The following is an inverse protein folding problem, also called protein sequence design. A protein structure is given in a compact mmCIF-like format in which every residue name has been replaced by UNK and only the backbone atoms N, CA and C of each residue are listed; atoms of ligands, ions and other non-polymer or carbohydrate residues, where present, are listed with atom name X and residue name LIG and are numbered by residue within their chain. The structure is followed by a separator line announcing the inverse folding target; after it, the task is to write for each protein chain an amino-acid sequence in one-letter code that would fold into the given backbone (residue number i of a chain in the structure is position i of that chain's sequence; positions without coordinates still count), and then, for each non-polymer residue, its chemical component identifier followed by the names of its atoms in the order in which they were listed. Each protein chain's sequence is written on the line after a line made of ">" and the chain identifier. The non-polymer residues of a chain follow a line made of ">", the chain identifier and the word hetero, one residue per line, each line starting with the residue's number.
data_IF_646858206565
#
_entry.id   IF_646858206565
#
_cell.length_a   1.000
_cell.length_b   1.000
_cell.length_c   1.000
_cell.angle_alpha   90.00
_cell.angle_beta   90.00
_cell.angle_gamma   90.00
#
_symmetry.space_group_name_H-M   'P 1'
#
loop_
_entity.id
_entity.type
_entity.pdbx_description
1 polymer ?
#
# COMPACT_ATOMS: atom_id res chain seq x y z
N UNK A 1 -35.84 -21.31 -33.64
CA UNK A 1 -36.46 -20.83 -32.55
C UNK A 1 -37.02 -19.12 -32.48
N UNK A 2 -38.18 -18.20 -32.24
CA UNK A 2 -37.99 -17.09 -31.86
C UNK A 2 -37.64 -17.01 -30.67
N UNK A 3 -37.22 -15.94 -31.11
CA UNK A 3 -35.70 -14.88 -29.94
C UNK A 3 -36.71 -14.49 -28.90
N UNK A 4 -35.93 -14.13 -27.89
CA UNK A 4 -36.28 -14.05 -26.64
C UNK A 4 -37.42 -12.53 -26.74
N UNK A 5 -36.87 -11.88 -27.50
CA UNK A 5 -37.14 -10.24 -27.68
C UNK A 5 -38.58 -10.78 -28.64
N UNK A 6 -38.59 -11.47 -29.28
CA UNK A 6 -40.35 -11.57 -30.37
C UNK A 6 -41.13 -11.76 -29.09
N UNK A 7 -40.92 -12.65 -28.26
CA UNK A 7 -41.97 -12.93 -27.38
C UNK A 7 -42.25 -12.21 -26.58
N UNK A 8 -41.16 -11.32 -25.91
CA UNK A 8 -41.43 -10.18 -25.45
C UNK A 8 -41.87 -8.90 -25.56
N UNK A 9 -41.90 -8.71 -26.60
CA UNK A 9 -42.59 -7.63 -27.65
C UNK A 9 -44.16 -8.08 -28.17
N UNK A 10 -44.07 -9.35 -28.41
CA UNK A 10 -45.69 -9.90 -28.42
C UNK A 10 -46.18 -9.90 -27.00
N UNK A 11 -45.70 -10.63 -26.05
CA UNK A 11 -46.20 -9.90 -24.72
C UNK A 11 -46.70 -8.38 -24.45
N UNK A 12 -45.75 -7.31 -24.90
CA UNK A 12 -46.11 -6.12 -24.74
C UNK A 12 -47.37 -5.81 -25.10
N UNK A 13 -47.55 -6.62 -26.22
CA UNK A 13 -48.50 -5.92 -27.09
C UNK A 13 -48.50 -5.39 -28.53
N UNK A 14 -47.49 -5.78 -28.61
CA UNK A 14 -46.97 -4.78 -30.01
C UNK A 14 -46.88 -5.95 -30.83
N UNK A 15 -47.49 -5.79 -32.44
CA UNK A 15 -48.03 -6.78 -33.28
C UNK A 15 -46.89 -7.03 -34.63
N UNK A 16 -45.82 -5.86 -34.48
CA UNK A 16 -45.17 -5.04 -35.49
C UNK A 16 -43.92 -4.80 -34.99
N UNK A 17 -42.84 -4.77 -35.11
CA UNK A 17 -41.31 -4.39 -34.87
C UNK A 17 -41.30 -3.52 -34.68
N UNK A 18 -41.86 -2.73 -35.64
CA UNK A 18 -41.39 -1.39 -36.13
C UNK A 18 -42.65 -0.02 -35.39
N UNK A 19 -43.64 -0.38 -34.45
CA UNK A 19 -44.41 -0.08 -33.53
C UNK A 19 -43.51 0.36 -32.59
N UNK A 20 -43.08 -1.21 -31.93
CA UNK A 20 -42.37 -1.21 -31.00
C UNK A 20 -41.25 -0.59 -30.96
N UNK A 21 -40.27 -0.43 -31.87
CA UNK A 21 -38.94 0.15 -32.12
C UNK A 21 -39.49 1.76 -31.87
N UNK A 22 -40.45 2.45 -32.53
CA UNK A 22 -40.87 3.84 -32.25
C UNK A 22 -41.10 3.75 -30.95
N UNK A 23 -41.18 2.91 -30.23
CA UNK A 23 -41.58 3.41 -28.77
C UNK A 23 -40.30 3.36 -28.16
N UNK A 24 -39.75 2.64 -28.36
CA UNK A 24 -38.44 2.48 -27.26
C UNK A 24 -37.47 3.77 -28.22
N UNK A 25 -37.48 3.78 -29.09
CA UNK A 25 -36.97 4.80 -29.98
C UNK A 25 -35.67 3.97 -30.05
N UNK A 26 -35.72 3.26 -30.80
CA UNK A 26 -34.43 2.60 -31.63
C UNK A 26 -35.06 2.48 -32.72
N UNK A 27 -34.25 2.44 -34.22
CA UNK A 27 -34.56 2.28 -36.08
C UNK A 27 -34.98 0.81 -35.97
N UNK A 28 -36.15 1.02 -36.57
CA UNK A 28 -36.83 -0.56 -37.16
C UNK A 28 -35.96 -1.28 -37.51
N UNK A 29 -34.88 -0.95 -38.46
CA UNK A 29 -33.88 -2.34 -38.79
C UNK A 29 -32.97 -2.52 -37.89
N UNK A 30 -32.81 -1.61 -37.30
CA UNK A 30 -31.71 -2.34 -36.07
C UNK A 30 -32.21 -2.85 -34.82
N UNK A 31 -33.72 -2.68 -35.02
CA UNK A 31 -34.47 -3.24 -33.83
C UNK A 31 -34.88 -4.63 -34.37
N UNK A 32 -34.96 -5.14 -35.22
CA UNK A 32 -35.79 -6.16 -36.34
C UNK A 32 -34.33 -6.84 -36.42
N UNK A 33 -32.92 -6.33 -36.37
CA UNK A 33 -31.73 -7.10 -36.88
C UNK A 33 -31.64 -7.71 -35.19
N UNK A 34 -32.04 -6.94 -34.21
CA UNK A 34 -31.47 -7.71 -32.41
C UNK A 34 -32.62 -9.18 -32.49
N UNK A 35 -33.95 -8.71 -32.78
CA UNK A 35 -34.68 -9.98 -32.67
C UNK A 35 -34.97 -11.12 -33.28
N UNK A 36 -33.66 -11.14 -35.17
CA UNK A 36 -32.83 -12.28 -35.56
C UNK A 36 -32.19 -12.24 -35.07
N UNK A 37 -30.99 -12.03 -34.35
CA UNK A 37 -29.33 -12.19 -34.26
C UNK A 37 -29.44 -11.45 -33.09
N UNK A 38 -29.66 -11.80 -31.50
CA UNK A 38 -29.85 -11.42 -30.53
C UNK A 38 -27.65 -11.24 -29.88
N UNK A 39 -26.71 -11.40 -30.54
CA UNK A 39 -25.77 -11.59 -30.33
C UNK A 39 -25.04 -10.11 -31.01
N UNK A 40 -26.18 -9.30 -31.79
CA UNK A 40 -25.89 -8.22 -32.40
C UNK A 40 -26.05 -7.21 -31.88
N UNK A 41 -26.79 -6.99 -30.60
CA UNK A 41 -27.56 -6.33 -29.40
C UNK A 41 -26.07 -5.52 -29.11
N UNK A 42 -26.16 -4.18 -29.14
CA UNK A 42 -25.02 -3.32 -28.28
C UNK A 42 -25.69 -3.13 -26.93
N UNK A 43 -24.59 -2.85 -25.76
CA UNK A 43 -24.55 -3.35 -24.18
C UNK A 43 -25.59 -2.21 -24.08
N UNK A 44 -25.76 -1.02 -24.88
CA UNK A 44 -26.64 0.14 -24.26
C UNK A 44 -27.77 0.13 -24.65
N UNK A 45 -28.22 -1.16 -25.66
CA UNK A 45 -29.29 -1.22 -26.44
C UNK A 45 -30.09 -2.12 -25.39
N UNK A 46 -29.26 -3.33 -24.82
CA UNK A 46 -29.64 -4.15 -24.36
C UNK A 46 -30.44 -3.45 -22.81
N UNK A 47 -29.39 -2.96 -22.43
CA UNK A 47 -30.06 -2.15 -21.28
C UNK A 47 -31.29 -1.67 -20.87
N UNK A 48 -31.22 -1.03 -22.18
CA UNK A 48 -32.75 0.06 -22.30
C UNK A 48 -33.85 -0.54 -22.35
N UNK A 49 -33.76 -1.94 -23.50
CA UNK A 49 -34.74 -3.00 -23.73
C UNK A 49 -34.85 -3.35 -22.29
N UNK A 50 -33.74 -4.08 -21.07
CA UNK A 50 -34.04 -4.79 -20.31
C UNK A 50 -34.85 -3.82 -18.98
N UNK A 51 -34.30 -2.43 -19.25
CA UNK A 51 -35.47 -1.69 -18.39
C UNK A 51 -36.85 -1.23 -18.84
N UNK A 52 -36.55 -1.20 -20.18
CA UNK A 52 -38.22 -1.15 -20.55
C UNK A 52 -39.08 -2.00 -20.15
N UNK A 53 -38.63 -3.32 -20.66
CA UNK A 53 -39.19 -4.95 -20.35
C UNK A 53 -39.44 -4.96 -18.62
N UNK A 54 -38.50 -4.27 -18.14
CA UNK A 54 -38.11 -4.76 -16.50
C UNK A 54 -37.70 -6.61 -16.40
N UNK A 55 -36.63 -6.61 -17.07
CA UNK A 55 -36.57 -8.14 -17.34
C UNK A 55 -34.73 -8.14 -16.93
N UNK A 56 -34.25 -9.09 -16.56
CA UNK A 56 -32.57 -8.76 -16.76
C UNK A 56 -31.84 -9.03 -17.70
N UNK A 57 -30.86 -8.26 -17.73
CA UNK A 57 -30.50 -8.37 -19.40
C UNK A 57 -30.16 -9.25 -19.72
N UNK A 58 -29.89 -10.56 -19.00
CA UNK A 58 -29.16 -11.58 -19.50
C UNK A 58 -30.76 -12.42 -20.29
N UNK A 59 -32.32 -12.21 -19.98
CA UNK A 59 -32.89 -12.67 -20.36
C UNK A 59 -33.43 -12.31 -22.13
N UNK A 60 -32.68 -10.72 -22.23
CA UNK A 60 -32.27 -10.05 -23.09
C UNK A 60 -31.60 -10.59 -24.66
N UNK A 61 -30.55 -10.60 -24.37
CA UNK A 61 -29.48 -11.46 -24.73
C UNK A 61 -29.63 -13.06 -24.90
N UNK A 62 -30.70 -13.61 -24.42
CA UNK A 62 -30.70 -14.92 -24.11
C UNK A 62 -29.24 -16.10 -23.84
N UNK A 63 -29.19 -15.62 -22.80
CA UNK A 63 -28.32 -16.13 -21.74
C UNK A 63 -28.95 -17.22 -20.92
N UNK A 64 -28.08 -18.11 -20.78
CA UNK A 64 -28.70 -18.87 -20.06
C UNK A 64 -28.48 -18.44 -18.34
N UNK A 65 -29.41 -18.71 -17.06
CA UNK A 65 -29.08 -18.41 -15.58
C UNK A 65 -27.65 -19.15 -15.46
N UNK A 66 -26.69 -18.21 -14.95
CA UNK A 66 -25.94 -19.08 -14.71
C UNK A 66 -25.90 -19.23 -12.77
N UNK A 67 -25.79 -20.50 -12.59
CA UNK A 67 -25.94 -21.05 -10.91
C UNK A 67 -24.45 -20.21 -10.19
N UNK A 68 -24.74 -19.17 -9.54
CA UNK A 68 -23.59 -18.89 -9.09
C UNK A 68 -23.45 -19.06 -7.86
N UNK A 69 -24.03 -20.36 -7.00
CA UNK A 69 -23.32 -20.96 -6.54
C UNK A 69 -22.19 -22.07 -6.87
N UNK A 70 -22.38 -22.36 -8.28
CA UNK A 70 -21.63 -23.39 -9.09
C UNK A 70 -19.99 -22.65 -9.42
N UNK A 71 -20.05 -21.31 -8.83
CA UNK A 71 -18.99 -20.63 -9.11
C UNK A 71 -18.35 -20.49 -8.28
N UNK A 72 -18.89 -20.75 -6.69
CA UNK A 72 -17.98 -21.00 -5.46
C UNK A 72 -17.13 -22.13 -5.26
N UNK A 73 -15.74 -21.71 -5.03
CA UNK A 73 -14.56 -22.87 -4.57
C UNK A 73 -14.62 -23.72 -3.69
N UNK A 74 -14.22 -24.66 -3.29
CA UNK A 74 -14.39 -25.73 -2.48
C UNK A 74 -14.12 -25.14 -1.31
N UNK A 75 -13.53 -24.28 -0.56
CA UNK A 75 -13.40 -23.13 0.54
C UNK A 75 -14.40 -22.58 0.87
N UNK A 76 -15.32 -21.82 -0.29
CA UNK A 76 -16.42 -21.27 0.50
C UNK A 76 -17.76 -22.10 0.17
N UNK A 77 -17.44 -23.54 -0.42
CA UNK A 77 -19.09 -24.36 0.16
C UNK A 77 -19.10 -24.70 1.34
N UNK A 78 -17.29 -25.19 1.91
CA UNK A 78 -17.09 -25.85 3.13
C UNK A 78 -17.38 -24.44 3.79
N UNK A 79 -16.89 -23.60 4.04
CA UNK A 79 -17.51 -22.33 4.88
C UNK A 79 -19.00 -21.82 4.85
N UNK A 80 -19.75 -21.93 3.50
CA UNK A 80 -21.18 -21.72 4.04
C UNK A 80 -21.85 -22.81 4.89
N UNK A 81 -21.55 -24.37 4.76
CA UNK A 81 -21.52 -25.02 5.66
C UNK A 81 -21.90 -25.33 6.86
N UNK A 82 -20.34 -24.26 7.11
CA UNK A 82 -20.63 -24.14 8.64
C UNK A 82 -21.67 -23.75 9.25
N UNK A 83 -21.85 -23.84 10.76
CA UNK A 83 -22.93 -22.77 11.65
C UNK A 83 -22.30 -21.57 12.16
N UNK A 84 -23.20 -20.97 11.95
CA UNK A 84 -23.46 -19.31 12.51
C UNK A 84 -22.19 -19.06 13.57
N UNK A 85 -21.91 -20.08 14.20
CA UNK A 85 -20.81 -19.95 15.52
C UNK A 85 -19.59 -20.42 14.93
N UNK A 86 -19.67 -21.10 14.20
CA UNK A 86 -18.41 -21.33 13.56
C UNK A 86 -17.55 -20.70 12.89
N UNK A 87 -18.98 -20.33 11.86
CA UNK A 87 -18.54 -19.10 10.89
C UNK A 87 -17.51 -18.21 11.30
N UNK A 88 -18.44 -17.16 12.80
CA UNK A 88 -17.67 -16.30 13.63
C UNK A 88 -16.25 -16.47 14.10
N UNK A 89 -15.75 -18.12 14.53
CA UNK A 89 -14.88 -18.38 15.16
C UNK A 89 -13.72 -18.40 14.17
N UNK A 90 -13.93 -18.55 12.97
CA UNK A 90 -13.23 -19.03 11.73
C UNK A 90 -12.72 -17.35 11.34
N UNK A 91 -13.45 -16.24 11.08
CA UNK A 91 -13.79 -14.94 11.06
C UNK A 91 -12.34 -14.37 12.36
N UNK A 92 -12.88 -14.66 13.13
CA UNK A 92 -12.42 -13.91 14.15
C UNK A 92 -10.45 -14.59 14.02
N UNK A 93 -10.42 -16.35 13.91
CA UNK A 93 -9.24 -17.10 13.68
C UNK A 93 -8.71 -16.39 12.36
N UNK A 94 -9.01 -16.10 11.36
CA UNK A 94 -8.27 -15.32 10.03
C UNK A 94 -7.74 -13.84 10.46
N UNK A 95 -8.88 -12.92 11.28
CA UNK A 95 -8.13 -12.10 11.76
C UNK A 95 -6.89 -12.01 12.70
N UNK A 96 -7.03 -13.01 13.80
CA UNK A 96 -5.90 -13.12 13.98
C UNK A 96 -4.53 -13.46 13.51
N UNK A 97 -4.77 -14.38 12.56
CA UNK A 97 -3.91 -15.02 11.81
C UNK A 97 -2.87 -13.78 10.30
N UNK A 98 -3.63 -12.75 10.40
CA UNK A 98 -3.61 -11.65 9.81
C UNK A 98 -2.68 -10.66 10.31
N UNK A 99 -3.40 -10.15 11.76
CA UNK A 99 -2.50 -9.49 12.26
C UNK A 99 -1.46 -10.29 12.89
N UNK A 100 -0.91 -11.54 12.97
CA UNK A 100 0.22 -12.22 13.19
C UNK A 100 1.48 -12.12 12.79
N UNK A 101 0.66 -12.01 11.02
CA UNK A 101 1.29 -12.10 9.93
C UNK A 101 2.03 -10.45 10.03
N UNK A 102 1.18 -9.44 10.02
CA UNK A 102 1.27 -8.07 9.66
C UNK A 102 2.57 -7.67 11.27
N UNK A 103 2.30 -8.37 12.09
CA UNK A 103 3.53 -8.27 13.56
C UNK A 103 4.87 -8.54 13.23
N UNK A 104 5.08 -9.93 12.85
CA UNK A 104 5.69 -10.88 12.09
C UNK A 104 6.48 -9.73 11.09
N UNK A 105 6.01 -9.32 9.77
CA UNK A 105 6.36 -8.32 8.89
C UNK A 105 7.15 -7.23 9.71
N UNK A 106 6.13 -6.63 10.37
CA UNK A 106 6.75 -5.41 11.28
C UNK A 106 8.26 -5.85 12.13
N UNK A 107 8.19 -6.84 12.69
CA UNK A 107 9.44 -6.94 13.73
C UNK A 107 10.68 -7.29 12.51
N UNK A 108 10.42 -8.24 11.24
CA UNK A 108 11.56 -8.55 10.74
C UNK A 108 11.95 -6.93 10.14
N UNK A 109 10.85 -6.09 9.56
CA UNK A 109 11.26 -4.75 8.91
C UNK A 109 12.04 -4.24 10.20
N UNK A 110 11.69 -4.54 11.40
CA UNK A 110 12.13 -3.53 12.54
C UNK A 110 13.51 -4.21 12.80
N UNK A 111 13.80 -5.46 12.90
CA UNK A 111 15.43 -5.91 12.98
C UNK A 111 15.79 -5.84 11.67
N UNK A 112 15.94 -5.43 10.41
CA UNK A 112 16.44 -5.37 9.44
C UNK A 112 16.98 -4.08 10.04
N UNK A 113 15.96 -3.26 10.51
CA UNK A 113 16.21 -1.89 10.65
C UNK A 113 17.59 -1.28 11.69
N UNK A 114 17.31 -2.23 12.75
CA UNK A 114 17.98 -2.12 13.25
C UNK A 114 19.93 -2.83 12.97
N UNK A 115 19.82 -3.18 12.29
CA UNK A 115 21.19 -3.84 11.90
C UNK A 115 21.63 -3.02 10.89
N UNK A 116 20.85 -1.83 9.84
CA UNK A 116 21.12 -0.57 9.73
C UNK A 116 21.79 0.33 10.20
N UNK A 117 20.76 0.40 11.00
CA UNK A 117 20.93 1.26 12.48
C UNK A 117 22.82 0.96 12.86
N UNK A 118 22.99 -0.48 13.20
CA UNK A 118 24.57 -0.52 14.19
C UNK A 118 24.96 -0.16 12.68
N UNK A 119 25.11 -0.17 11.55
CA UNK A 119 25.71 -0.43 10.54
C UNK A 119 26.17 1.42 10.09
N UNK A 120 25.42 2.15 10.68
CA UNK A 120 25.54 3.47 10.49
C UNK A 120 26.34 3.70 11.06
N UNK A 121 25.87 3.98 12.46
CA UNK A 121 26.66 4.17 13.66
C UNK A 121 28.21 3.73 13.81
N UNK A 122 28.64 1.89 13.17
CA UNK A 122 30.01 2.04 13.11
C UNK A 122 30.23 2.81 11.81
N UNK A 123 29.71 3.33 10.47
CA UNK A 123 30.57 3.96 9.48
C UNK A 123 31.09 5.13 9.91
N UNK A 124 29.75 5.38 10.54
CA UNK A 124 29.94 7.26 11.24
C UNK A 124 31.33 7.11 11.94
N UNK A 125 31.24 5.99 13.19
CA UNK A 125 32.71 6.55 14.00
C UNK A 125 34.00 6.10 13.17
N UNK A 126 33.62 5.76 12.15
CA UNK A 126 35.02 5.42 10.94
C UNK A 126 35.69 6.36 10.11
N UNK A 127 34.26 7.33 9.66
CA UNK A 127 34.41 8.42 9.42
C UNK A 127 34.64 9.85 9.74
N UNK A 128 34.49 9.77 10.93
CA UNK A 128 34.51 10.57 12.44
C UNK A 128 36.38 10.44 12.74
N UNK A 129 36.84 9.41 12.94
CA UNK A 129 38.37 8.89 12.94
C UNK A 129 39.28 9.45 11.72
N UNK A 130 38.37 9.22 10.64
CA UNK A 130 39.27 9.84 9.30
C UNK A 130 39.23 10.76 9.27
N UNK A 131 38.26 11.75 9.51
CA UNK A 131 38.56 13.36 9.63
C UNK A 131 38.97 14.03 10.87
N UNK A 132 39.12 13.43 11.70
CA UNK A 132 39.63 13.77 12.89
C UNK A 132 41.32 13.10 12.71
N UNK A 133 41.77 12.61 11.90
CA UNK A 133 43.14 12.43 11.51
C UNK A 133 43.70 13.24 9.93
N UNK A 134 42.79 13.80 9.71
CA UNK A 134 43.16 15.35 8.81
C UNK A 134 42.63 16.37 9.58
N UNK A 135 42.23 16.61 10.97
CA UNK A 135 42.30 17.54 11.70
C UNK A 135 40.75 18.77 11.21
N UNK A 136 39.84 17.98 9.94
CA UNK A 136 39.11 18.67 9.70
C UNK A 136 37.43 18.18 10.46
N UNK A 137 37.73 17.49 11.77
CA UNK A 137 36.58 16.95 12.27
C UNK A 137 36.15 18.16 13.21
N UNK A 138 37.28 18.49 13.97
CA UNK A 138 36.61 19.87 14.81
C UNK A 138 35.76 21.33 14.31
N UNK A 139 36.12 21.20 12.80
CA UNK A 139 36.13 22.45 12.12
C UNK A 139 34.26 21.57 11.55
N UNK A 140 34.30 20.78 10.80
CA UNK A 140 32.70 20.05 10.56
C UNK A 140 31.88 20.48 11.83
N UNK A 141 32.18 19.78 12.85
CA UNK A 141 31.17 19.62 14.13
C UNK A 141 30.92 21.45 14.38
N UNK A 142 32.38 21.86 14.61
CA UNK A 142 31.90 23.76 15.02
C UNK A 142 30.83 24.27 14.17
N UNK A 143 31.24 24.10 13.05
CA UNK A 143 30.88 25.22 11.84
C UNK A 143 29.90 24.42 10.66
N UNK A 144 30.16 22.98 10.13
CA UNK A 144 29.36 22.11 9.38
C UNK A 144 27.97 22.06 9.44
N UNK A 145 27.24 21.95 8.66
CA UNK A 145 25.79 22.17 8.44
C UNK A 145 25.36 20.58 8.58
N UNK A 146 24.25 20.18 8.80
CA UNK A 146 23.52 18.90 8.57
C UNK A 146 23.67 18.62 7.57
N UNK A 147 23.32 19.34 6.16
CA UNK A 147 23.48 18.74 4.58
C UNK A 147 24.76 17.99 4.59
N UNK A 148 26.12 19.20 4.83
CA UNK A 148 27.39 19.05 4.81
C UNK A 148 28.18 17.60 5.63
N UNK A 149 27.17 17.60 6.45
CA UNK A 149 27.55 15.98 7.13
C UNK A 149 26.98 15.10 6.91
N UNK A 150 25.69 15.16 6.08
CA UNK A 150 24.87 14.17 5.48
C UNK A 150 26.00 13.86 4.33
N UNK A 151 25.89 14.82 3.41
CA UNK A 151 27.01 14.77 2.63
C UNK A 151 28.34 13.86 2.20
N UNK A 152 29.33 13.99 3.43
CA UNK A 152 30.19 14.05 3.71
C UNK A 152 30.27 12.48 4.39
N UNK A 153 29.30 12.17 4.49
CA UNK A 153 29.08 10.44 5.26
C UNK A 153 28.65 9.67 3.81
N UNK A 154 27.82 10.30 3.19
CA UNK A 154 27.37 9.25 2.00
C UNK A 154 28.63 9.61 0.71
N UNK A 155 29.35 9.93 0.80
CA UNK A 155 30.58 10.36 0.10
C UNK A 155 31.49 9.53 0.56
N UNK A 156 31.64 9.21 2.10
CA UNK A 156 32.41 8.11 2.72
C UNK A 156 31.94 6.88 2.71
N UNK A 157 30.66 6.58 2.56
CA UNK A 157 30.35 5.08 2.89
C UNK A 157 30.11 4.57 1.43
N UNK A 158 30.44 5.59 0.11
CA UNK A 158 29.95 5.11 -1.04
C UNK A 158 31.25 4.65 -1.50
N UNK A 159 32.30 5.68 -1.59
CA UNK A 159 33.66 5.49 -1.63
C UNK A 159 34.38 3.87 -0.85
N UNK A 160 34.09 3.69 -0.37
CA UNK A 160 33.96 2.45 0.87
C UNK A 160 33.47 1.52 0.33
N UNK A 161 32.60 0.86 -0.63
CA UNK A 161 31.72 0.15 -1.44
C UNK A 161 32.08 0.19 -2.42
N UNK A 162 32.88 1.15 -2.99
CA UNK A 162 33.50 0.73 -4.14
C UNK A 162 34.86 0.60 -3.92
N UNK A 163 35.77 0.85 -2.99
CA UNK A 163 36.92 0.55 -2.45
C UNK A 163 37.06 -1.66 -2.42
N UNK A 164 35.84 -1.73 -1.41
CA UNK A 164 35.49 -3.22 -1.34
C UNK A 164 35.10 -3.77 -2.31
N UNK A 165 34.66 -3.60 -3.61
CA UNK A 165 34.22 -4.19 -4.99
C UNK A 165 34.96 -4.48 -5.99
N UNK A 166 36.66 -3.44 -5.44
CA UNK A 166 37.88 -3.64 -6.61
C UNK A 166 37.01 -3.77 -8.20
N UNK A 167 37.87 -3.88 -8.59
CA UNK A 167 37.91 -3.78 -10.41
C UNK A 167 37.19 -4.69 -10.85
N UNK A 168 36.80 -5.70 -10.44
CA UNK A 168 36.01 -6.81 -10.85
C UNK A 168 34.04 -6.74 -10.38
N UNK A 169 33.74 -6.09 -10.78
CA UNK A 169 32.11 -5.37 -10.11
C UNK A 169 31.47 -6.17 -10.93
N UNK A 170 30.65 -6.26 -10.77
CA UNK A 170 29.28 -6.45 -11.82
C UNK A 170 27.89 -6.19 -11.54
N UNK A 171 27.49 -5.75 -12.38
CA UNK A 171 26.13 -4.86 -12.70
C UNK A 171 25.27 -5.18 -11.20
N UNK A 172 25.04 -6.50 -11.00
CA UNK A 172 24.02 -6.35 -9.86
C UNK A 172 24.88 -6.34 -8.76
N UNK A 173 25.97 -6.40 -8.17
CA UNK A 173 26.68 -6.06 -6.88
C UNK A 173 26.79 -4.43 -7.09
N UNK A 174 26.37 -3.53 -8.37
CA UNK A 174 26.37 -2.28 -7.65
C UNK A 174 24.58 -1.96 -7.42
N UNK A 175 23.90 -2.78 -7.84
CA UNK A 175 22.78 -2.60 -7.82
C UNK A 175 22.09 -2.81 -6.01
N UNK A 176 22.56 -3.82 -5.25
CA UNK A 176 22.76 -4.54 -3.82
C UNK A 176 23.48 -3.45 -3.57
N UNK A 177 24.45 -2.66 -3.71
CA UNK A 177 25.52 -1.73 -2.93
C UNK A 177 24.55 -0.53 -2.89
N UNK A 178 24.33 -0.01 -4.03
CA UNK A 178 22.97 0.86 -3.90
C UNK A 178 21.95 0.96 -2.81
N UNK A 179 21.51 -0.19 -3.06
CA UNK A 179 20.65 -0.50 -2.32
C UNK A 179 20.89 -0.17 -0.38
N UNK A 180 21.90 -1.00 -0.25
CA UNK A 180 22.34 -0.98 1.30
C UNK A 180 22.68 0.38 1.74
N UNK A 181 23.29 1.36 0.59
CA UNK A 181 24.08 2.56 0.81
C UNK A 181 22.63 3.16 1.20
N UNK A 182 21.54 3.44 0.75
CA UNK A 182 20.50 3.75 0.57
C UNK A 182 19.51 3.54 2.07
N UNK A 183 19.87 2.50 2.47
CA UNK A 183 19.47 1.82 3.62
C UNK A 183 20.39 2.29 4.96
N UNK A 184 21.24 2.43 4.73
CA UNK A 184 22.36 3.37 5.66
C UNK A 184 22.13 4.54 5.82
N UNK A 185 21.66 5.40 4.46
CA UNK A 185 22.00 6.65 4.79
C UNK A 185 20.37 7.00 5.22
N UNK A 186 19.52 6.29 5.50
CA UNK A 186 17.56 6.57 5.91
C UNK A 186 18.02 6.07 7.54
N UNK A 187 19.42 4.82 7.64
CA UNK A 187 19.50 5.27 9.43
C UNK A 187 19.99 6.11 9.84
N UNK A 188 20.65 6.85 9.44
CA UNK A 188 21.76 8.06 9.40
C UNK A 188 20.39 8.70 9.80
N UNK A 189 19.59 9.27 8.72
CA UNK A 189 18.86 10.22 9.01
C UNK A 189 17.72 10.58 9.91
N UNK A 190 17.43 9.28 10.52
CA UNK A 190 16.25 8.51 11.72
C UNK A 190 17.63 9.52 12.48
N UNK A 191 18.44 8.44 12.62
CA UNK A 191 19.50 9.00 14.03
C UNK A 191 20.00 10.43 14.39
N UNK A 192 19.95 10.73 13.38
CA UNK A 192 20.16 12.14 13.27
C UNK A 192 18.76 13.38 13.45
N UNK A 193 17.83 12.93 13.64
CA UNK A 193 16.65 13.19 13.28
C UNK A 193 16.45 14.47 13.22
N UNK A 194 15.52 14.60 12.10
CA UNK A 194 14.13 15.72 11.51
C UNK A 194 13.78 16.14 12.75
N UNK A 195 13.41 17.37 13.37
CA UNK A 195 12.92 18.26 14.55
C UNK A 195 11.95 18.94 13.33
N UNK A 196 10.81 17.86 12.95
CA UNK A 196 9.92 18.21 12.83
C UNK A 196 8.33 18.41 13.76
N UNK A 197 8.60 19.12 14.80
CA UNK A 197 7.25 19.09 15.39
C UNK A 197 6.68 18.16 16.67
N UNK A 198 7.46 17.23 17.50
CA UNK A 198 6.92 16.69 18.70
C UNK A 198 7.13 15.40 18.80
N UNK A 199 8.34 14.56 18.24
CA UNK A 199 9.38 13.43 18.57
C UNK A 199 10.30 13.52 19.83
N UNK A 200 10.58 12.88 20.47
CA UNK A 200 11.25 12.91 21.70
C UNK A 200 12.60 12.40 20.82
N UNK A 201 14.05 13.42 21.15
CA UNK A 201 15.03 12.77 20.80
C UNK A 201 15.88 11.84 21.68
N UNK A 202 16.21 10.92 20.81
CA UNK A 202 17.13 9.72 21.26
C UNK A 202 18.27 9.84 21.60
N UNK A 203 18.89 10.36 22.83
CA UNK A 203 20.33 10.91 22.42
C UNK A 203 21.28 9.93 23.44
N UNK A 204 21.81 8.89 22.39
CA UNK A 204 22.94 7.68 22.97
C UNK A 204 23.54 8.34 23.45
N UNK A 205 24.01 8.43 24.75
CA UNK A 205 25.32 8.87 25.78
C UNK A 205 26.19 7.55 25.84
N UNK A 206 27.19 6.88 25.63
CA UNK A 206 27.85 5.98 26.17
C UNK A 206 28.52 6.51 27.44
N UNK A 207 27.80 5.64 28.40
CA UNK A 207 28.57 6.05 29.80
C UNK A 207 29.79 5.33 29.93
N UNK A 208 31.41 5.96 29.94
CA UNK A 208 32.49 4.87 30.12
C UNK A 208 32.88 4.17 31.29
N UNK A 209 31.36 3.51 32.47
CA UNK A 209 31.40 2.82 33.18
C UNK A 209 30.06 2.08 32.96
N UNK A 210 30.50 0.46 32.28
CA UNK A 210 30.11 -0.52 32.94
C UNK A 210 28.27 -0.84 32.91
N UNK A 211 27.39 0.06 32.39
CA UNK A 211 26.28 -0.16 32.45
C UNK A 211 24.98 0.44 31.12
N UNK A 212 25.11 -0.15 30.28
CA UNK A 212 23.85 0.83 28.99
C UNK A 212 22.23 1.02 30.56
N UNK A 213 22.76 2.61 30.25
CA UNK A 213 21.55 3.03 29.90
C UNK A 213 20.86 4.25 29.35
N UNK A 214 19.82 4.01 29.07
CA UNK A 214 19.21 4.76 27.60
C UNK A 214 18.64 5.93 28.06
N UNK A 215 18.66 6.96 27.85
CA UNK A 215 18.04 8.52 28.15
C UNK A 215 17.14 9.21 27.25
N UNK A 216 15.89 9.05 27.82
CA UNK A 216 14.83 9.86 27.04
C UNK A 216 14.60 11.20 27.31
N UNK A 217 14.70 12.07 26.75
CA UNK A 217 14.58 13.61 27.27
C UNK A 217 13.52 13.87 26.38
N UNK A 218 12.26 14.19 26.92
CA UNK A 218 11.05 14.73 26.80
C UNK A 218 11.24 16.36 26.89
N UNK A 219 11.28 17.12 25.61
CA UNK A 219 11.31 18.54 25.94
C UNK A 219 10.24 19.19 25.92
N UNK A 220 10.13 19.45 27.80
CA UNK A 220 9.06 20.21 28.23
C UNK A 220 8.91 21.57 27.93
N UNK A 221 8.51 22.24 26.80
CA UNK A 221 7.78 23.37 26.25
C UNK A 221 6.74 23.34 25.99
N UNK A 222 5.89 23.14 27.05
CA UNK A 222 4.50 22.97 26.92
C UNK A 222 3.46 23.82 27.79
N UNK A 223 3.70 25.63 26.96
CA UNK A 223 2.43 26.59 28.09
C UNK A 223 2.69 26.94 29.32
N UNK A 224 3.03 28.45 29.10
CA UNK A 224 2.59 28.87 30.50
C UNK A 224 2.22 29.93 29.47
N UNK A 225 0.81 30.07 30.04
CA UNK A 225 -0.19 31.16 29.74
C UNK A 225 -1.48 31.34 30.59
N UNK A 226 -1.27 32.16 31.29
CA UNK A 226 -2.46 32.29 32.28
C UNK A 226 -4.06 32.84 32.33
N UNK A 227 -4.73 32.77 33.15
CA UNK A 227 -5.90 33.23 33.17
C UNK A 227 -6.54 33.14 34.50
N UNK A 228 -6.48 34.25 35.74
CA UNK A 228 -7.14 34.48 36.67
C UNK A 228 -8.73 33.94 36.83
N UNK A 229 -9.35 33.47 38.14
CA UNK A 229 -10.82 33.39 38.77
C UNK A 229 -10.76 32.80 40.38
N UNK A 230 -10.56 33.80 40.75
CA UNK A 230 -11.65 33.82 41.78
C UNK A 230 -12.19 33.17 43.19
N UNK A 231 -11.78 33.74 44.36
CA UNK A 231 -12.11 33.02 45.83
C UNK A 231 -12.42 34.40 46.49
N UNK A 232 -13.58 34.45 47.16
CA UNK A 232 -14.19 33.67 47.44
C UNK A 232 -15.60 33.84 47.44
#
# INVERSE_FOLDING_TARGET
>A
MASALLELRKAAGFKKSAEFAKVVKIPASTYARYESNPDKITMSAARKLADWFRVPIDVIVGREEVDVRALRGDVQEEYDSLSEESKLALDQFLSFLLHQDGLRRQREEAEADRRFDELAWRYERLWQQELDGRGELDDLIAFGTREERREGFEEFVTRRAEERRGRASTKASRILDEQNIARIMQAYDRSHGQIGSGGAGMSYHPSLEGGRRVFIEFDGRGGQKGGDAGRP
#
